data_IF_327525697349
#
_entry.id   IF_327525697349
#
_cell.length_a   1.000
_cell.length_b   1.000
_cell.length_c   1.000
_cell.angle_alpha   90.00
_cell.angle_beta   90.00
_cell.angle_gamma   90.00
#
_symmetry.space_group_name_H-M   'P 1'
#
loop_
_entity.id
_entity.type
_entity.pdbx_description
1 polymer ?
#
# COMPACT_ATOMS: atom_id res chain seq x y z
N UNK A 1 16.53 54.46 -19.19
CA UNK A 1 17.34 55.16 -20.20
C UNK A 1 18.66 54.91 -18.80
N UNK A 2 19.87 54.69 -19.58
CA UNK A 2 21.70 54.81 -19.55
C UNK A 2 22.12 54.81 -18.40
N UNK A 3 22.96 53.67 -18.55
CA UNK A 3 24.39 53.70 -18.52
C UNK A 3 25.21 54.68 -17.87
N UNK A 4 26.18 54.61 -17.00
CA UNK A 4 26.84 53.19 -16.58
C UNK A 4 28.24 53.84 -16.28
N UNK A 5 29.08 53.08 -15.72
CA UNK A 5 30.93 52.85 -15.68
C UNK A 5 30.19 53.33 -13.96
N UNK A 6 31.82 52.84 -13.02
CA UNK A 6 32.76 52.35 -13.30
C UNK A 6 32.93 50.62 -12.83
N UNK A 7 33.50 49.77 -13.21
CA UNK A 7 34.22 48.55 -12.69
C UNK A 7 35.60 49.18 -12.37
N UNK A 8 36.63 49.17 -10.92
CA UNK A 8 37.66 49.51 -11.22
C UNK A 8 38.02 48.65 -10.15
N UNK A 9 38.99 47.60 -9.95
CA UNK A 9 40.02 46.51 -9.02
C UNK A 9 40.26 47.46 -7.73
N UNK A 10 40.18 48.69 -7.74
CA UNK A 10 40.71 49.19 -6.14
C UNK A 10 39.68 49.63 -4.88
N UNK A 11 38.50 49.38 -5.71
CA UNK A 11 37.55 49.21 -4.43
C UNK A 11 37.42 47.77 -3.28
N UNK A 12 37.78 47.28 -3.55
CA UNK A 12 38.23 45.43 -3.21
C UNK A 12 38.79 45.20 -1.86
N UNK A 13 39.14 46.42 -1.40
CA UNK A 13 40.22 47.12 -0.01
C UNK A 13 40.17 47.76 0.97
N UNK A 14 39.55 47.90 1.60
CA UNK A 14 39.31 48.77 2.88
C UNK A 14 38.20 49.45 3.60
N UNK A 15 37.05 48.62 3.69
CA UNK A 15 36.04 49.08 4.58
C UNK A 15 35.90 47.57 5.51
N UNK A 16 36.68 46.93 6.37
CA UNK A 16 36.61 46.64 7.41
C UNK A 16 36.64 47.54 8.37
N UNK A 17 36.01 46.91 9.78
CA UNK A 17 36.20 48.09 11.18
C UNK A 17 34.91 49.48 11.16
N UNK A 18 33.59 49.24 11.69
CA UNK A 18 33.38 48.79 13.05
C UNK A 18 32.16 47.63 13.41
N UNK A 19 31.56 47.47 14.58
CA UNK A 19 31.16 46.35 15.20
C UNK A 19 29.88 46.59 15.62
N UNK A 20 28.95 45.82 16.19
CA UNK A 20 29.22 44.62 17.37
C UNK A 20 28.43 43.31 17.11
N UNK A 21 28.39 42.43 18.28
CA UNK A 21 27.65 41.18 17.84
C UNK A 21 26.78 41.04 18.27
N UNK A 22 25.53 39.88 17.48
CA UNK A 22 24.38 39.49 18.06
C UNK A 22 24.51 37.39 17.64
N UNK A 23 25.06 37.00 18.84
CA UNK A 23 24.17 36.01 18.97
C UNK A 23 24.05 34.93 17.50
N UNK A 24 24.73 33.43 18.10
CA UNK A 24 25.36 31.98 17.14
C UNK A 24 24.25 31.56 16.86
N UNK A 25 23.89 31.27 16.00
CA UNK A 25 23.19 29.97 14.79
C UNK A 25 23.95 28.73 14.44
N UNK A 26 23.92 27.75 14.78
CA UNK A 26 24.96 26.50 14.57
C UNK A 26 24.83 26.37 12.94
N UNK A 27 25.79 25.90 12.20
CA UNK A 27 25.92 25.57 10.82
C UNK A 27 25.15 24.10 10.61
N UNK A 28 24.36 24.58 10.07
CA UNK A 28 24.10 22.98 9.11
C UNK A 28 25.42 22.07 8.64
N UNK A 29 25.24 21.17 9.14
CA UNK A 29 25.89 19.65 8.87
C UNK A 29 26.24 19.61 7.19
N UNK A 30 27.09 19.96 6.40
CA UNK A 30 27.45 19.45 5.14
C UNK A 30 27.54 17.79 5.22
N UNK A 31 26.56 17.63 4.58
CA UNK A 31 26.22 16.02 4.31
C UNK A 31 27.33 15.67 2.98
N UNK A 32 28.29 14.89 2.96
CA UNK A 32 29.72 14.62 1.99
C UNK A 32 28.72 13.55 1.39
N UNK A 33 28.87 14.62 -0.13
CA UNK A 33 28.27 13.25 -1.53
C UNK A 33 29.52 12.78 -1.64
N UNK A 34 29.39 11.64 -1.50
CA UNK A 34 30.25 10.20 -2.14
C UNK A 34 29.75 9.52 -3.05
N UNK A 35 30.13 10.33 -4.13
CA UNK A 35 29.60 9.25 -5.53
C UNK A 35 30.36 8.34 -5.86
N UNK A 36 30.12 7.12 -6.24
CA UNK A 36 30.78 6.15 -6.34
C UNK A 36 31.17 6.05 -7.93
N UNK A 37 32.32 6.48 -8.46
CA UNK A 37 32.87 6.41 -10.15
C UNK A 37 32.66 5.12 -10.88
N UNK A 38 31.47 5.18 -11.59
CA UNK A 38 30.98 3.88 -12.36
C UNK A 38 31.92 4.41 -13.48
N UNK A 39 32.06 3.21 -14.26
CA UNK A 39 33.19 2.79 -15.34
C UNK A 39 31.82 2.98 -16.76
N UNK A 40 32.83 3.68 -18.16
CA UNK A 40 32.38 3.32 -19.18
C UNK A 40 30.87 2.13 -19.69
N UNK A 41 31.41 0.94 -19.32
CA UNK A 41 30.59 -0.13 -19.59
C UNK A 41 29.19 -0.36 -18.88
N UNK A 42 28.59 0.37 -17.44
CA UNK A 42 27.98 0.64 -16.58
C UNK A 42 26.92 1.97 -17.15
N UNK A 43 26.31 2.48 -18.72
CA UNK A 43 25.28 3.08 -18.33
C UNK A 43 24.05 2.73 -18.52
N UNK A 44 23.52 2.69 -17.12
CA UNK A 44 22.44 2.48 -16.68
C UNK A 44 21.23 3.63 -16.91
N UNK A 45 20.07 2.98 -17.24
CA UNK A 45 18.94 4.01 -17.38
C UNK A 45 19.18 5.25 -17.03
N UNK A 46 19.09 6.59 -17.29
CA UNK A 46 18.92 7.79 -17.32
C UNK A 46 17.57 7.79 -16.90
N UNK A 47 17.31 8.97 -15.68
CA UNK A 47 16.07 9.29 -15.46
C UNK A 47 15.90 10.20 -16.71
N UNK A 48 14.23 10.73 -16.60
CA UNK A 48 13.81 11.44 -17.61
C UNK A 48 12.84 12.48 -17.23
N UNK A 49 13.42 13.48 -16.66
CA UNK A 49 12.49 14.82 -16.59
C UNK A 49 11.36 15.44 -17.34
N UNK A 50 10.32 15.44 -16.87
CA UNK A 50 9.44 15.91 -17.90
C UNK A 50 9.46 17.79 -17.44
N UNK A 51 9.42 18.57 -18.56
CA UNK A 51 9.87 19.81 -18.65
C UNK A 51 8.97 20.17 -19.47
N UNK A 52 7.94 21.08 -18.92
CA UNK A 52 6.75 21.83 -19.83
C UNK A 52 7.43 23.55 -20.41
N UNK A 53 7.50 23.74 -21.49
CA UNK A 53 7.83 25.16 -22.20
C UNK A 53 6.53 25.62 -23.02
N UNK A 54 6.57 27.31 -22.63
CA UNK A 54 5.77 27.16 -23.59
C UNK A 54 6.11 28.16 -24.88
N UNK A 55 6.23 27.38 -26.02
CA UNK A 55 6.92 28.20 -27.38
C UNK A 55 6.46 29.33 -27.60
N UNK A 56 7.40 30.19 -28.39
CA UNK A 56 6.89 31.54 -28.73
C UNK A 56 5.62 31.69 -29.61
N UNK A 57 4.96 29.85 -30.15
CA UNK A 57 3.91 30.55 -30.85
C UNK A 57 2.68 30.39 -29.85
N UNK A 58 2.91 30.60 -28.70
CA UNK A 58 2.00 30.40 -27.10
C UNK A 58 1.71 29.18 -27.25
N UNK A 59 1.95 28.22 -27.53
CA UNK A 59 1.45 26.57 -26.79
C UNK A 59 2.56 25.93 -26.40
N UNK A 60 1.97 25.04 -25.38
CA UNK A 60 2.45 24.27 -24.28
C UNK A 60 3.48 23.12 -25.42
N UNK A 61 4.74 22.85 -25.13
CA UNK A 61 5.54 21.81 -25.53
C UNK A 61 5.61 21.14 -24.69
N UNK A 62 6.35 19.65 -24.46
CA UNK A 62 6.52 18.94 -23.86
C UNK A 62 8.18 18.00 -23.82
N UNK A 63 9.27 18.31 -23.38
CA UNK A 63 10.59 17.79 -23.03
C UNK A 63 10.75 17.02 -22.60
N UNK A 64 12.02 16.26 -22.48
CA UNK A 64 12.26 15.13 -21.71
C UNK A 64 14.16 15.82 -21.77
N UNK A 65 14.22 15.45 -20.00
CA UNK A 65 15.18 16.25 -19.54
C UNK A 65 16.00 15.37 -19.48
N UNK A 66 17.53 14.28 -19.44
CA UNK A 66 17.80 13.54 -19.25
C UNK A 66 18.82 13.38 -17.68
N UNK A 67 18.38 13.24 -16.87
CA UNK A 67 19.11 13.35 -15.28
C UNK A 67 19.74 11.88 -14.96
N UNK A 68 20.91 11.99 -13.89
CA UNK A 68 21.50 10.76 -13.57
C UNK A 68 20.26 9.93 -12.69
N UNK A 69 20.75 8.68 -12.76
CA UNK A 69 19.66 7.76 -12.02
C UNK A 69 18.85 7.77 -10.54
N UNK A 70 20.10 7.89 -10.22
CA UNK A 70 20.50 8.50 -8.43
C UNK A 70 19.57 9.88 -7.89
N UNK A 71 19.45 10.45 -8.79
CA UNK A 71 18.86 11.79 -8.66
C UNK A 71 18.06 12.16 -7.59
N UNK A 72 17.73 12.86 -6.18
CA UNK A 72 16.42 12.57 -5.57
C UNK A 72 16.77 14.19 -4.74
N UNK A 73 16.95 15.31 -5.28
CA UNK A 73 16.96 16.21 -4.93
C UNK A 73 16.16 16.96 -6.61
N UNK A 74 15.33 16.29 -6.97
CA UNK A 74 14.28 17.27 -7.66
C UNK A 74 13.46 17.85 -6.58
N UNK A 75 12.52 19.20 -7.80
CA UNK A 75 11.72 19.57 -6.75
C UNK A 75 10.56 18.57 -6.72
N UNK A 76 9.78 18.99 -5.67
CA UNK A 76 8.46 17.94 -5.07
C UNK A 76 7.49 17.74 -5.65
N UNK A 77 7.62 18.18 -6.27
CA UNK A 77 5.92 18.22 -7.49
C UNK A 77 6.62 18.32 -9.11
N UNK A 78 7.86 18.22 -9.39
CA UNK A 78 8.60 17.18 -10.52
C UNK A 78 8.18 16.25 -10.74
N UNK A 79 7.79 16.01 -12.31
CA UNK A 79 7.62 14.45 -12.69
C UNK A 79 8.72 14.36 -13.41
N UNK A 80 9.06 12.91 -13.23
CA UNK A 80 10.04 11.77 -13.43
C UNK A 80 9.99 10.75 -13.81
N UNK A 81 9.98 9.83 -15.19
CA UNK A 81 10.40 8.81 -15.05
C UNK A 81 11.29 8.19 -14.80
N UNK A 82 11.43 7.28 -14.14
CA UNK A 82 12.44 6.42 -13.34
C UNK A 82 12.43 5.04 -13.22
N UNK A 83 13.45 4.23 -13.64
CA UNK A 83 13.26 2.42 -13.19
C UNK A 83 13.86 2.29 -11.97
N UNK A 84 12.63 1.29 -11.15
CA UNK A 84 12.98 1.20 -10.17
C UNK A 84 13.04 -0.12 -9.61
N UNK A 85 14.13 -0.88 -8.84
CA UNK A 85 15.36 -0.73 -8.71
C UNK A 85 15.63 -0.24 -10.23
N UNK A 86 17.06 0.96 -9.67
CA UNK A 86 17.54 1.16 -11.09
C UNK A 86 18.62 0.04 -11.70
N UNK A 87 18.47 -0.40 -13.17
CA UNK A 87 19.42 -1.51 -13.63
C UNK A 87 19.80 -0.72 -14.76
N UNK A 88 21.14 -1.70 -15.17
CA UNK A 88 21.48 -1.67 -16.50
C UNK A 88 21.01 -1.17 -17.44
N UNK A 89 21.53 -0.37 -18.52
CA UNK A 89 20.63 -0.06 -19.92
C UNK A 89 21.28 -1.59 -20.69
N UNK A 90 19.99 -1.73 -21.25
CA UNK A 90 20.08 -3.60 -21.59
C UNK A 90 20.20 -4.56 -20.70
N UNK A 91 19.73 -4.23 -19.50
CA UNK A 91 18.95 -5.48 -18.94
C UNK A 91 17.91 -6.27 -19.61
N UNK A 92 18.07 -7.43 -19.26
CA UNK A 92 17.48 -8.45 -19.78
C UNK A 92 16.30 -9.21 -18.56
N UNK A 93 15.41 -9.62 -18.53
CA UNK A 93 15.02 -10.71 -17.11
C UNK A 93 15.89 -12.15 -16.86
N UNK A 94 16.35 -12.19 -17.47
CA UNK A 94 17.47 -13.14 -17.97
C UNK A 94 18.33 -12.93 -16.76
N UNK A 95 19.28 -11.87 -17.19
CA UNK A 95 20.29 -11.19 -16.28
C UNK A 95 19.53 -10.64 -14.59
N UNK A 96 18.20 -10.26 -14.83
CA UNK A 96 17.63 -9.19 -13.69
C UNK A 96 16.10 -10.60 -13.53
N UNK A 97 15.68 -11.54 -12.84
CA UNK A 97 14.98 -12.17 -12.66
C UNK A 97 14.16 -11.70 -11.93
N UNK A 98 13.92 -10.90 -10.64
CA UNK A 98 13.08 -10.71 -9.89
C UNK A 98 12.69 -8.66 -10.87
N UNK A 99 13.10 -8.46 -12.17
CA UNK A 99 12.66 -7.73 -12.39
C UNK A 99 12.97 -5.94 -12.11
N UNK A 100 12.18 -5.21 -12.64
CA UNK A 100 11.98 -3.36 -12.22
C UNK A 100 10.86 -2.77 -12.75
N UNK A 101 10.60 -2.17 -12.19
CA UNK A 101 9.56 -1.28 -12.42
C UNK A 101 9.62 0.26 -13.32
N UNK A 102 9.05 0.32 -14.47
CA UNK A 102 9.35 1.62 -14.93
C UNK A 102 8.08 2.38 -14.14
N UNK A 103 8.56 3.87 -13.54
CA UNK A 103 7.60 4.64 -13.03
C UNK A 103 7.29 6.07 -13.57
N UNK A 104 6.57 6.84 -13.88
CA UNK A 104 5.95 8.40 -13.61
C UNK A 104 5.82 8.43 -12.38
N UNK A 105 6.26 9.18 -11.46
CA UNK A 105 6.70 9.71 -10.31
C UNK A 105 7.01 11.00 -9.70
N UNK A 106 6.38 11.75 -8.49
CA UNK A 106 7.10 12.93 -8.30
C UNK A 106 8.61 12.57 -7.99
N UNK A 107 9.10 13.92 -7.87
CA UNK A 107 10.46 14.28 -7.30
C UNK A 107 10.21 13.60 -5.92
N UNK A 108 9.25 14.15 -5.09
CA UNK A 108 8.85 13.89 -3.41
C UNK A 108 8.70 12.66 -3.03
N UNK A 109 8.32 11.82 -3.83
CA UNK A 109 7.87 10.09 -3.92
C UNK A 109 9.01 9.66 -4.45
N UNK A 110 9.65 10.09 -5.28
CA UNK A 110 11.06 9.57 -5.80
C UNK A 110 11.90 9.49 -4.65
N UNK A 111 12.26 10.73 -3.60
CA UNK A 111 13.10 10.42 -2.29
C UNK A 111 12.14 9.68 -1.74
N UNK A 112 10.94 9.90 -1.18
CA UNK A 112 10.53 8.83 0.15
C UNK A 112 10.66 7.44 -0.49
N UNK A 113 10.66 6.87 -1.92
CA UNK A 113 11.28 5.42 -1.82
C UNK A 113 12.96 5.74 -1.85
N UNK A 114 13.64 6.60 -1.59
CA UNK A 114 14.96 6.32 -1.69
C UNK A 114 15.43 6.33 -0.13
N UNK A 115 14.67 7.36 0.71
CA UNK A 115 14.72 7.16 1.88
C UNK A 115 14.06 6.02 3.01
N UNK A 116 13.30 5.19 2.42
CA UNK A 116 12.97 3.74 2.54
C UNK A 116 13.71 2.95 3.30
N UNK A 117 14.27 2.81 4.72
CA UNK A 117 15.19 1.57 5.32
C UNK A 117 15.08 0.49 4.83
N UNK A 118 15.79 -0.15 3.75
CA UNK A 118 16.65 -1.01 3.30
C UNK A 118 16.23 -1.16 1.74
N UNK A 119 15.69 -0.07 1.22
CA UNK A 119 15.84 0.10 -0.41
C UNK A 119 17.34 0.00 -1.09
N UNK A 120 17.23 -0.56 -2.20
CA UNK A 120 16.37 -1.34 -2.70
C UNK A 120 16.05 -3.30 -2.16
N UNK A 121 15.54 -3.57 -1.67
CA UNK A 121 15.51 -4.70 -0.71
C UNK A 121 15.28 -5.93 -1.73
N UNK A 122 16.13 -7.12 -1.94
CA UNK A 122 15.41 -8.36 -2.46
C UNK A 122 14.05 -8.17 -2.32
N UNK A 123 13.67 -9.27 -3.69
CA UNK A 123 12.41 -9.70 -3.92
C UNK A 123 12.32 -11.06 -2.46
N UNK A 124 11.36 -10.97 -2.00
CA UNK A 124 11.08 -11.95 -1.04
C UNK A 124 10.29 -13.28 -1.78
N UNK A 125 10.84 -14.47 -2.39
CA UNK A 125 10.16 -15.32 -3.02
C UNK A 125 10.13 -16.58 -2.28
N UNK A 126 8.51 -17.26 -2.59
CA UNK A 126 8.57 -18.68 -1.45
C UNK A 126 9.87 -19.78 -2.13
N UNK A 127 10.26 -20.50 -1.36
CA UNK A 127 11.06 -21.60 -1.90
C UNK A 127 10.22 -22.27 -3.10
N UNK A 128 9.34 -22.54 -3.08
CA UNK A 128 8.86 -23.47 -4.06
C UNK A 128 7.25 -22.60 -4.46
N UNK A 129 6.85 -22.78 -6.06
CA UNK A 129 5.94 -21.96 -6.66
C UNK A 129 4.87 -22.41 -6.28
N UNK A 130 4.04 -22.01 -5.02
CA UNK A 130 2.63 -22.95 -4.75
C UNK A 130 1.19 -21.91 -5.79
N UNK A 131 1.38 -22.08 -7.16
CA UNK A 131 0.40 -21.92 -8.00
C UNK A 131 0.99 -22.25 -9.04
N UNK A 132 -0.34 -22.12 -9.98
CA UNK A 132 -0.62 -22.26 -11.59
C UNK A 132 -1.86 -21.43 -12.01
N UNK A 133 -1.34 -20.94 -13.35
CA UNK A 133 -2.30 -20.00 -14.02
C UNK A 133 -3.34 -21.19 -14.90
N UNK A 134 -4.65 -21.07 -15.15
CA UNK A 134 -5.34 -21.83 -15.52
C UNK A 134 -6.51 -21.14 -16.28
N UNK A 135 -7.74 -21.38 -16.84
CA UNK A 135 -8.61 -20.66 -16.82
C UNK A 135 -9.82 -20.99 -15.73
N UNK A 136 -10.39 -19.61 -15.53
CA UNK A 136 -11.12 -19.45 -14.31
C UNK A 136 -12.95 -19.36 -14.68
N UNK A 137 -13.52 -19.86 -13.49
CA UNK A 137 -14.84 -19.87 -13.88
C UNK A 137 -15.55 -18.28 -13.91
N UNK A 138 -14.71 -17.22 -12.96
CA UNK A 138 -15.29 -16.40 -12.74
C UNK A 138 -15.02 -15.39 -14.52
N UNK A 139 -13.92 -14.97 -14.74
CA UNK A 139 -13.68 -14.56 -16.08
C UNK A 139 -12.00 -14.71 -16.62
N UNK A 140 -11.72 -14.99 -18.02
CA UNK A 140 -10.47 -14.91 -17.85
C UNK A 140 -9.81 -15.90 -17.71
N UNK A 141 -8.60 -15.60 -17.19
CA UNK A 141 -7.51 -16.24 -16.71
C UNK A 141 -7.76 -16.35 -14.96
N UNK A 142 -7.04 -17.24 -14.32
CA UNK A 142 -7.07 -17.47 -12.48
C UNK A 142 -5.64 -17.62 -12.31
N UNK A 143 -5.65 -17.96 -10.99
CA UNK A 143 -4.19 -18.45 -10.14
C UNK A 143 -4.78 -19.55 -9.17
N UNK A 144 -4.32 -20.24 -9.27
CA UNK A 144 -5.03 -21.61 -8.80
C UNK A 144 -3.77 -22.23 -7.46
N UNK A 145 -4.03 -22.49 -6.36
CA UNK A 145 -3.46 -23.23 -5.35
C UNK A 145 -2.64 -24.52 -6.15
N UNK A 146 -1.37 -24.56 -5.92
CA UNK A 146 -0.69 -25.81 -6.52
C UNK A 146 -0.58 -27.20 -5.05
N UNK A 147 -0.59 -26.43 -3.79
CA UNK A 147 -0.23 -27.14 -2.34
C UNK A 147 -1.51 -26.76 -1.12
N UNK A 148 -1.32 -27.27 -0.23
CA UNK A 148 -1.77 -26.68 0.65
C UNK A 148 -0.95 -25.24 1.66
N UNK A 149 -2.07 -24.66 1.74
CA UNK A 149 -1.34 -22.46 1.77
C UNK A 149 -2.29 -22.48 3.31
N UNK A 150 -1.37 -21.79 4.43
CA UNK A 150 -2.33 -21.05 5.85
C UNK A 150 -2.03 -19.95 5.25
N UNK A 151 -3.06 -19.21 6.15
CA UNK A 151 -2.65 -17.64 6.46
C UNK A 151 -1.75 -17.41 6.91
N UNK A 152 -1.37 -16.11 6.27
CA UNK A 152 -0.03 -15.69 6.28
C UNK A 152 0.67 -16.14 5.09
N UNK A 153 1.24 -17.54 4.21
CA UNK A 153 1.97 -17.87 4.00
C UNK A 153 2.28 -16.93 2.52
N UNK A 154 3.00 -16.99 2.25
CA UNK A 154 4.10 -16.23 0.68
C UNK A 154 3.43 -16.91 -0.48
N UNK A 155 2.72 -16.11 -1.30
CA UNK A 155 2.07 -16.98 -2.58
C UNK A 155 3.52 -16.57 -3.44
N UNK A 156 3.80 -15.36 -3.67
CA UNK A 156 4.85 -14.67 -4.76
C UNK A 156 4.56 -13.53 -4.24
N UNK A 157 6.23 -12.96 -4.47
CA UNK A 157 5.86 -11.37 -5.04
C UNK A 157 6.26 -10.75 -6.39
N UNK A 158 6.44 -9.87 -6.71
CA UNK A 158 6.47 -9.25 -7.87
C UNK A 158 6.51 -7.88 -7.66
N UNK A 159 7.29 -7.10 -8.72
CA UNK A 159 7.42 -6.13 -9.17
C UNK A 159 6.77 -5.61 -10.13
N UNK A 160 5.76 -4.19 -10.05
CA UNK A 160 4.39 -4.11 -10.97
C UNK A 160 5.39 -3.99 -12.40
N UNK A 161 5.23 -4.06 -13.60
CA UNK A 161 5.40 -3.56 -15.09
C UNK A 161 5.61 -2.01 -14.71
N UNK A 162 4.87 -1.48 -14.32
CA UNK A 162 4.70 0.27 -14.17
C UNK A 162 3.63 0.89 -13.45
N UNK A 163 4.08 2.21 -12.79
CA UNK A 163 3.72 2.45 -11.93
C UNK A 163 3.58 4.02 -12.30
N UNK A 164 2.44 4.17 -12.02
CA UNK A 164 1.89 5.83 -12.52
C UNK A 164 0.79 6.62 -11.98
N UNK A 165 0.96 8.04 -11.85
CA UNK A 165 -0.26 8.72 -10.48
C UNK A 165 -1.67 8.37 -11.28
N UNK A 166 -2.10 8.64 -10.27
CA UNK A 166 -4.12 8.09 -10.26
C UNK A 166 -4.72 9.40 -10.74
N UNK A 167 -4.24 10.87 -10.54
CA UNK A 167 -5.12 12.30 -11.20
C UNK A 167 -4.09 12.50 -12.03
N UNK A 168 -4.78 13.55 -12.74
CA UNK A 168 -3.87 14.53 -14.01
C UNK A 168 -3.94 15.38 -12.65
N UNK A 169 -1.88 15.69 -13.39
CA UNK A 169 -1.63 16.92 -12.53
C UNK A 169 -1.85 18.02 -13.29
N UNK A 170 -2.35 19.04 -12.94
CA UNK A 170 -2.84 20.33 -13.51
C UNK A 170 -1.55 21.21 -13.92
N UNK A 171 -0.55 21.00 -13.74
CA UNK A 171 0.74 21.90 -13.61
C UNK A 171 1.03 21.94 -15.31
N UNK A 172 0.78 21.53 -16.11
CA UNK A 172 1.45 21.92 -17.57
C UNK A 172 0.95 22.84 -18.25
N UNK A 173 -0.84 23.49 -18.76
CA UNK A 173 -0.82 24.59 -19.32
C UNK A 173 -1.75 25.71 -18.64
N UNK A 174 -1.12 26.69 -18.31
CA UNK A 174 -2.07 28.12 -17.98
C UNK A 174 -2.11 28.73 -19.24
N UNK A 175 -3.29 29.19 -19.47
CA UNK A 175 -3.88 30.35 -20.16
C UNK A 175 -5.03 30.98 -19.74
N UNK A 176 -4.63 32.23 -19.88
CA UNK A 176 -5.87 33.41 -19.59
C UNK A 176 -6.51 33.35 -20.20
N UNK A 177 -6.26 33.17 -21.57
CA UNK A 177 -6.90 33.27 -22.82
C UNK A 177 -7.83 32.73 -23.14
N UNK A 178 -7.92 31.30 -22.41
CA UNK A 178 -8.44 29.87 -23.27
C UNK A 178 -9.93 30.08 -22.50
N UNK A 179 -11.08 29.42 -23.09
CA UNK A 179 -12.25 28.89 -22.08
C UNK A 179 -11.49 27.56 -21.78
N UNK A 180 -12.21 27.64 -20.06
CA UNK A 180 -11.20 26.38 -19.42
C UNK A 180 -12.11 24.82 -19.95
N UNK A 181 -13.29 24.74 -21.03
CA UNK A 181 -13.27 23.36 -21.52
C UNK A 181 -12.47 23.08 -22.30
N UNK A 182 -12.00 23.69 -23.24
CA UNK A 182 -10.39 23.84 -24.11
C UNK A 182 -9.26 23.76 -23.23
N UNK A 183 -9.38 24.34 -22.47
CA UNK A 183 -8.24 23.88 -21.10
C UNK A 183 -7.84 22.54 -20.78
N UNK A 184 -8.96 22.53 -20.33
CA UNK A 184 -9.27 20.76 -20.41
C UNK A 184 -8.76 20.06 -21.22
N UNK A 185 -9.57 20.07 -22.40
CA UNK A 185 -8.62 19.38 -22.94
C UNK A 185 -7.47 19.28 -23.49
N UNK A 186 -7.00 20.05 -23.42
CA UNK A 186 -5.47 20.49 -23.49
C UNK A 186 -4.90 19.59 -22.82
N UNK A 187 -5.11 20.11 -21.47
CA UNK A 187 -4.26 19.34 -20.18
C UNK A 187 -4.64 17.90 -20.43
N UNK A 188 -6.22 17.46 -20.33
CA UNK A 188 -5.82 15.81 -21.26
C UNK A 188 -4.85 15.23 -22.21
N UNK A 189 -4.94 15.94 -22.85
CA UNK A 189 -3.82 15.20 -24.23
C UNK A 189 -2.58 15.91 -23.99
N UNK A 190 -1.88 16.62 -23.31
CA UNK A 190 -0.40 16.43 -22.37
C UNK A 190 -0.53 15.86 -21.38
N UNK A 191 -1.37 15.34 -20.68
CA UNK A 191 -1.06 14.04 -19.38
C UNK A 191 -1.04 12.89 -20.52
N UNK A 192 -1.87 12.60 -21.54
CA UNK A 192 -2.07 10.98 -21.98
C UNK A 192 -0.26 10.97 -22.68
N UNK A 193 0.03 11.85 -23.37
CA UNK A 193 1.96 12.42 -23.67
C UNK A 193 3.06 11.88 -22.53
N UNK A 194 2.21 12.57 -21.22
CA UNK A 194 2.74 11.81 -20.26
C UNK A 194 3.04 11.16 -19.84
N UNK A 195 1.89 9.95 -19.60
CA UNK A 195 1.67 8.86 -19.32
C UNK A 195 2.67 7.75 -20.08
N UNK A 196 2.35 8.12 -21.82
CA UNK A 196 3.30 7.71 -22.72
C UNK A 196 4.86 7.56 -22.37
N UNK A 197 5.48 8.55 -21.79
CA UNK A 197 6.89 8.62 -21.78
C UNK A 197 7.40 7.55 -20.70
N UNK A 198 6.72 6.90 -19.93
CA UNK A 198 6.79 5.92 -19.10
C UNK A 198 6.80 4.41 -19.45
N UNK A 199 5.56 4.37 -20.15
CA UNK A 199 5.42 3.31 -21.30
C UNK A 199 6.39 2.68 -22.14
N UNK A 200 7.34 4.14 -23.00
CA UNK A 200 8.12 3.35 -24.14
C UNK A 200 9.62 3.42 -23.71
N UNK A 201 9.27 3.52 -22.09
CA UNK A 201 10.65 2.70 -21.37
C UNK A 201 10.12 1.23 -21.08
N UNK A 202 9.15 0.70 -21.49
CA UNK A 202 9.16 -1.07 -21.07
C UNK A 202 9.91 -1.58 -22.18
N UNK A 203 10.41 -2.72 -21.69
CA UNK A 203 11.02 -3.93 -22.47
C UNK A 203 10.08 -4.71 -23.20
N UNK A 204 10.14 -5.21 -24.51
CA UNK A 204 9.31 -5.88 -25.43
C UNK A 204 8.69 -6.50 -24.69
N UNK A 205 9.18 -7.62 -23.77
CA UNK A 205 8.37 -8.56 -23.25
C UNK A 205 7.37 -8.23 -21.64
N UNK A 206 7.73 -7.29 -21.51
CA UNK A 206 7.27 -6.22 -20.32
C UNK A 206 5.95 -5.31 -21.18
N UNK A 207 6.44 -5.18 -22.41
CA UNK A 207 5.22 -4.17 -23.18
C UNK A 207 3.99 -5.42 -23.63
N UNK A 208 4.73 -6.94 -24.10
CA UNK A 208 3.55 -7.91 -24.81
C UNK A 208 2.71 -8.19 -23.56
N UNK A 209 3.47 -8.66 -21.96
CA UNK A 209 2.98 -9.27 -21.07
C UNK A 209 1.93 -7.57 -20.65
N UNK A 210 1.88 -6.63 -20.44
CA UNK A 210 1.11 -5.52 -20.43
C UNK A 210 -0.38 -5.43 -21.45
N UNK A 211 0.31 -5.65 -22.94
CA UNK A 211 -1.48 -5.65 -23.57
C UNK A 211 -2.09 -6.97 -23.50
N UNK A 212 -1.48 -8.51 -22.99
CA UNK A 212 -2.55 -9.14 -23.04
C UNK A 212 -3.11 -9.37 -21.30
N UNK A 213 -2.69 -8.14 -20.96
CA UNK A 213 -3.91 -7.94 -20.05
C UNK A 213 -5.88 -7.67 -20.25
N UNK A 214 -6.74 -8.17 -19.42
CA UNK A 214 -7.46 -7.55 -19.80
C UNK A 214 -7.88 -6.01 -19.90
N UNK A 215 -9.13 -5.75 -20.33
CA UNK A 215 -9.60 -4.83 -21.03
C UNK A 215 -10.96 -4.32 -20.55
N UNK A 216 -11.59 -3.65 -19.85
CA UNK A 216 -12.83 -3.74 -18.89
C UNK A 216 -13.31 -2.49 -19.82
N UNK A 217 -12.41 -1.20 -20.54
CA UNK A 217 -13.26 -0.28 -21.17
C UNK A 217 -13.67 -0.08 -22.62
N UNK A 218 -14.19 0.08 -22.68
CA UNK A 218 -14.62 0.80 -24.49
C UNK A 218 -13.85 1.15 -25.01
N UNK A 219 -14.12 1.10 -26.30
CA UNK A 219 -13.05 1.18 -27.57
C UNK A 219 -12.86 2.96 -27.79
N UNK A 220 -13.64 4.12 -26.92
CA UNK A 220 -13.60 5.20 -26.81
C UNK A 220 -12.80 5.54 -25.64
N UNK A 221 -12.08 4.42 -24.93
CA UNK A 221 -10.74 5.30 -23.98
C UNK A 221 -9.85 4.52 -24.52
N UNK A 222 -8.62 4.95 -24.86
CA UNK A 222 -7.62 4.80 -25.09
C UNK A 222 -6.87 3.44 -24.82
N UNK A 223 -6.62 2.75 -25.14
CA UNK A 223 -6.68 0.90 -25.02
C UNK A 223 -5.69 0.69 -23.96
N UNK A 224 -4.15 1.40 -23.94
CA UNK A 224 -3.71 1.36 -22.56
C UNK A 224 -3.89 1.82 -21.27
N UNK A 225 -4.88 2.84 -21.68
CA UNK A 225 -5.36 3.64 -20.14
C UNK A 225 -6.21 2.84 -19.52
N UNK A 226 -7.45 2.00 -20.54
CA UNK A 226 -8.23 0.92 -20.15
C UNK A 226 -7.97 -0.03 -19.74
N UNK A 227 -6.77 -0.28 -19.94
CA UNK A 227 -5.48 -1.71 -19.80
C UNK A 227 -5.29 -1.20 -18.07
N UNK A 228 -4.75 -0.17 -18.26
CA UNK A 228 -4.07 0.26 -16.61
C UNK A 228 -5.33 0.30 -16.05
N UNK A 229 -6.16 1.27 -16.20
CA UNK A 229 -7.61 1.33 -15.63
C UNK A 229 -8.33 -0.08 -14.87
N UNK A 230 -8.25 -0.91 -15.61
CA UNK A 230 -8.77 -2.51 -15.10
C UNK A 230 -7.63 -2.83 -14.36
N UNK A 231 -6.49 -2.88 -14.36
CA UNK A 231 -5.69 -3.80 -14.04
C UNK A 231 -5.15 -3.21 -12.73
N UNK A 232 -4.67 -1.68 -13.03
CA UNK A 232 -4.16 -1.06 -11.31
C UNK A 232 -4.23 -0.99 -10.09
N UNK A 233 -2.96 -1.59 -9.41
CA UNK A 233 -3.57 -1.59 -7.64
C UNK A 233 -3.13 -0.24 -7.07
N UNK A 234 -3.87 0.14 -6.16
CA UNK A 234 -3.15 0.97 -5.37
C UNK A 234 -1.68 0.46 -4.60
N UNK A 235 -0.95 1.64 -4.19
CA UNK A 235 -0.03 1.29 -3.63
C UNK A 235 0.19 1.91 -2.39
N UNK A 236 0.07 1.78 -1.38
CA UNK A 236 0.28 2.25 0.18
C UNK A 236 1.16 2.73 0.33
N UNK A 237 1.39 4.27 1.07
CA UNK A 237 2.75 4.48 1.12
C UNK A 237 3.38 5.69 0.33
N UNK A 238 2.76 5.29 -1.10
CA UNK A 238 3.25 6.19 -2.28
C UNK A 238 2.42 7.13 -2.45
N UNK A 239 1.37 7.97 -1.51
CA UNK A 239 0.60 9.58 -0.94
C UNK A 239 1.34 10.21 -1.46
N UNK A 240 1.26 11.34 -2.35
CA UNK A 240 1.67 12.37 -3.10
C UNK A 240 1.56 13.57 -1.72
N UNK A 241 2.30 13.70 -0.60
CA UNK A 241 1.18 15.12 0.24
C UNK A 241 1.36 16.71 -0.09
N UNK A 242 2.31 16.92 -0.99
CA UNK A 242 2.25 17.64 -1.80
C UNK A 242 0.56 18.12 -3.05
N UNK A 243 0.08 16.96 -3.62
CA UNK A 243 -1.08 17.19 -4.09
C UNK A 243 -2.15 17.18 -2.83
N UNK A 244 -3.41 18.40 -3.31
CA UNK A 244 -4.41 18.51 -2.22
C UNK A 244 -5.62 17.11 -2.11
N UNK A 245 -5.69 16.45 -3.26
CA UNK A 245 -6.66 15.66 -3.92
C UNK A 245 -6.14 14.36 -3.44
N UNK A 246 -4.57 14.13 -2.45
CA UNK A 246 -4.45 12.86 -2.38
C UNK A 246 -3.90 12.13 -3.06
N UNK A 247 -2.54 12.60 -3.66
CA UNK A 247 -1.67 12.45 -5.21
C UNK A 247 -1.28 10.95 -4.86
N UNK A 248 -2.14 9.83 -5.25
CA UNK A 248 -1.71 8.41 -5.31
C UNK A 248 -1.38 7.68 -5.81
N UNK A 249 -0.88 7.13 -5.99
CA UNK A 249 -0.27 5.83 -7.47
C UNK A 249 -1.16 4.95 -7.28
N UNK A 250 -0.69 4.27 -8.50
CA UNK A 250 -1.32 2.95 -8.89
C UNK A 250 -0.44 1.98 -10.18
N UNK A 251 0.06 0.62 -9.56
CA UNK A 251 1.05 -0.44 -9.97
C UNK A 251 -0.08 -1.49 -10.81
N UNK A 252 0.87 -1.46 -12.05
CA UNK A 252 -0.01 -2.76 -12.30
C UNK A 252 1.38 -4.09 -12.65
N UNK A 253 0.67 -4.83 -12.35
CA UNK A 253 1.52 -6.78 -12.33
C UNK A 253 1.31 -7.23 -13.59
N UNK A 254 1.88 -8.15 -13.83
CA UNK A 254 1.72 -8.99 -14.93
C UNK A 254 0.91 -10.14 -14.24
N UNK A 255 1.81 -10.99 -12.78
CA UNK A 255 1.25 -12.01 -12.43
C UNK A 255 -0.23 -11.65 -11.52
N UNK A 256 0.22 -10.59 -10.52
CA UNK A 256 -0.97 -9.59 -9.64
C UNK A 256 -2.20 -9.68 -10.07
N UNK A 257 -2.28 -8.94 -11.60
CA UNK A 257 -3.62 -9.05 -12.27
C UNK A 257 -4.21 -9.97 -13.23
N UNK A 258 -3.99 -11.40 -13.18
CA UNK A 258 -4.52 -12.60 -12.85
C UNK A 258 -5.54 -13.26 -12.24
N UNK A 259 -5.53 -12.17 -10.97
CA UNK A 259 -6.03 -12.87 -9.46
C UNK A 259 -7.20 -12.41 -9.73
N UNK A 260 -8.38 -13.06 -9.54
CA UNK A 260 -9.83 -12.63 -10.02
C UNK A 260 -10.57 -12.18 -8.45
N UNK A 261 -11.70 -11.42 -9.00
CA UNK A 261 -12.60 -11.42 -7.58
C UNK A 261 -13.44 -12.47 -6.90
N UNK A 262 -13.63 -12.02 -5.70
CA UNK A 262 -14.94 -12.61 -4.72
C UNK A 262 -14.88 -12.06 -4.22
N UNK A 263 -16.40 -11.74 -3.46
CA UNK A 263 -17.01 -11.01 -1.97
C UNK A 263 -16.07 -12.16 -0.97
N UNK A 264 -15.78 -12.96 -1.06
CA UNK A 264 -14.91 -13.88 -0.13
C UNK A 264 -13.53 -14.48 -0.29
N UNK A 265 -12.56 -12.95 -0.39
CA UNK A 265 -11.65 -13.11 -0.92
C UNK A 265 -11.01 -14.39 0.00
N UNK A 266 -9.64 -15.28 -0.51
CA UNK A 266 -9.08 -16.02 0.06
C UNK A 266 -7.16 -15.13 0.05
N UNK A 267 -7.06 -14.61 -0.76
CA UNK A 267 -6.09 -13.99 -0.75
C UNK A 267 -5.72 -12.67 -0.67
N UNK A 268 -4.66 -11.70 0.03
CA UNK A 268 -4.55 -10.26 -0.29
C UNK A 268 -3.21 -9.63 -0.58
N UNK A 269 -2.91 -8.92 -1.36
CA UNK A 269 -2.02 -7.81 -1.23
C UNK A 269 -1.36 -7.12 -0.44
N UNK A 270 -0.34 -7.14 -0.29
CA UNK A 270 0.45 -6.10 0.65
C UNK A 270 1.75 -5.40 0.06
N UNK A 271 2.12 -4.39 0.23
CA UNK A 271 2.81 -3.33 -0.63
C UNK A 271 4.37 -3.12 0.20
N UNK A 272 5.25 -3.25 -0.47
CA UNK A 272 6.66 -3.47 0.31
C UNK A 272 7.61 -2.69 -0.34
N UNK A 273 7.62 -1.07 0.08
CA UNK A 273 8.47 -0.08 -0.69
C UNK A 273 9.87 -0.27 -0.39
N UNK A 274 9.91 -1.16 0.33
CA UNK A 274 11.50 -1.41 0.81
C UNK A 274 11.79 -2.54 -0.48
N UNK A 275 11.18 -3.30 -0.72
CA UNK A 275 11.83 -4.29 -2.00
C UNK A 275 11.07 -3.49 -3.31
N UNK A 276 9.99 -2.55 -3.16
CA UNK A 276 9.07 -2.15 -4.47
C UNK A 276 8.25 -2.66 -5.00
N UNK A 277 7.77 -3.86 -4.39
CA UNK A 277 6.72 -4.88 -4.81
C UNK A 277 5.75 -5.36 -3.98
N UNK A 278 4.79 -6.18 -5.12
CA UNK A 278 3.71 -6.74 -4.35
C UNK A 278 3.79 -8.19 -3.60
N UNK A 279 3.39 -8.01 -2.60
CA UNK A 279 3.19 -9.50 -1.93
C UNK A 279 2.12 -10.34 -2.08
N UNK A 280 1.60 -11.39 -2.74
CA UNK A 280 0.05 -11.70 -2.59
C UNK A 280 0.85 -13.16 -0.94
N UNK A 281 -0.32 -12.81 -0.09
CA UNK A 281 -0.55 -14.00 0.66
C UNK A 281 -2.23 -14.48 0.96
N UNK A 282 -2.29 -15.22 1.76
CA UNK A 282 -3.02 -16.19 2.09
C UNK A 282 -3.76 -15.68 3.29
N UNK A 283 -5.08 -15.43 3.48
CA UNK A 283 -5.92 -15.35 4.37
C UNK A 283 -6.91 -16.16 5.29
N UNK A 284 -6.12 -17.05 4.56
CA UNK A 284 -7.09 -18.05 5.51
C UNK A 284 -6.27 -18.97 4.86
N UNK A 285 -7.06 -20.92 5.55
CA UNK A 285 -6.89 -21.68 4.57
C UNK A 285 -6.75 -21.93 3.09
N UNK A 286 -6.30 -22.67 2.15
CA UNK A 286 -6.41 -22.69 0.98
C UNK A 286 -6.00 -24.21 0.21
N UNK A 287 -7.00 -25.18 -0.01
CA UNK A 287 -6.48 -26.50 -0.46
C UNK A 287 -6.16 -26.30 -1.76
N UNK A 288 -5.01 -27.24 -2.47
CA UNK A 288 -4.67 -27.39 -3.56
C UNK A 288 -5.93 -27.56 -4.07
N UNK A 289 -5.21 -26.97 -5.89
CA UNK A 289 -7.03 -26.81 -6.81
C UNK A 289 -8.08 -25.67 -6.85
N UNK A 290 -7.61 -24.95 -5.58
CA UNK A 290 -8.32 -23.71 -5.38
C UNK A 290 -8.27 -22.51 -6.11
N UNK A 291 -8.84 -21.90 -6.41
CA UNK A 291 -8.55 -20.46 -7.03
C UNK A 291 -8.17 -19.48 -6.11
N UNK A 292 -7.31 -18.30 -6.36
CA UNK A 292 -6.91 -17.43 -5.75
C UNK A 292 -7.79 -16.11 -5.67
N UNK A 293 -8.77 -15.56 -4.96
CA UNK A 293 -9.23 -14.26 -4.64
C UNK A 293 -9.19 -13.26 -4.55
N UNK A 294 -8.87 -11.97 -4.70
CA UNK A 294 -8.87 -10.51 -4.04
C UNK A 294 -10.25 -9.60 -4.07
N UNK A 295 -11.02 -9.03 -3.38
CA UNK A 295 -11.86 -7.68 -4.01
C UNK A 295 -11.21 -7.18 -4.91
N UNK A 296 -12.54 -6.52 -5.43
CA UNK A 296 -12.51 -5.68 -6.46
C UNK A 296 -13.21 -4.38 -6.03
N UNK A 297 -14.26 -4.33 -4.80
CA UNK A 297 -15.13 -3.53 -4.32
C UNK A 297 -15.09 -3.93 -3.08
N UNK A 298 -15.85 -2.84 -2.19
CA UNK A 298 -16.14 -2.87 -0.73
C UNK A 298 -17.22 -3.75 -0.75
N UNK A 299 -15.97 -5.13 -0.29
CA UNK A 299 -17.10 -6.35 0.57
C UNK A 299 -18.13 -5.93 1.90
N UNK A 300 -17.79 -5.13 2.41
CA UNK A 300 -18.84 -4.89 3.24
C UNK A 300 -20.09 -3.95 2.77
N UNK A 301 -20.21 -3.43 1.62
CA UNK A 301 -21.34 -3.25 0.87
C UNK A 301 -22.76 -4.10 1.08
N UNK A 302 -23.79 -4.21 0.68
CA UNK A 302 -25.03 -5.02 0.30
C UNK A 302 -24.64 -5.69 -1.16
N UNK A 303 -25.31 -6.30 -1.67
CA UNK A 303 -25.05 -6.99 -2.95
C UNK A 303 -25.41 -6.10 -4.10
N UNK A 304 -26.42 -5.39 -3.93
CA UNK A 304 -26.40 -4.86 -5.07
C UNK A 304 -25.77 -3.49 -5.27
N UNK A 305 -24.53 -3.15 -4.28
CA UNK A 305 -23.96 -2.05 -4.29
C UNK A 305 -22.84 -2.63 -4.72
N UNK A 306 -22.29 -4.35 -4.55
CA UNK A 306 -20.86 -4.92 -5.04
C UNK A 306 -21.06 -5.06 -6.30
N UNK A 307 -22.20 -5.77 -6.55
CA UNK A 307 -23.08 -6.01 -7.93
C UNK A 307 -22.52 -4.89 -9.02
N UNK A 308 -23.08 -3.49 -8.84
CA UNK A 308 -23.15 -2.45 -9.48
C UNK A 308 -21.65 -1.83 -9.71
N UNK A 309 -20.95 -1.96 -8.69
CA UNK A 309 -19.52 -1.71 -8.16
C UNK A 309 -18.64 -2.79 -9.49
N UNK A 310 -19.02 -3.69 -9.69
CA UNK A 310 -18.38 -4.97 -10.50
C UNK A 310 -18.53 -5.16 -12.04
N UNK A 311 -19.64 -4.04 -11.85
CA UNK A 311 -20.22 -4.09 -13.36
C UNK A 311 -19.35 -3.06 -14.48
N UNK A 312 -18.34 -2.65 -13.96
CA UNK A 312 -17.30 -1.94 -14.92
C UNK A 312 -16.43 -2.90 -15.27
N UNK A 313 -16.22 -3.94 -14.51
CA UNK A 313 -15.25 -5.43 -14.99
C UNK A 313 -15.66 -6.44 -16.02
N UNK A 314 -17.15 -5.83 -16.38
CA UNK A 314 -17.68 -6.43 -17.77
C UNK A 314 -17.81 -8.40 -17.16
N UNK A 315 -18.66 -8.05 -15.72
CA UNK A 315 -18.40 -9.36 -15.33
C UNK A 315 -19.22 -9.23 -14.47
N UNK A 316 -20.38 -10.27 -13.61
CA UNK A 316 -21.04 -10.34 -12.90
C UNK A 316 -20.68 -11.66 -11.53
N UNK A 317 -20.88 -11.12 -10.66
CA UNK A 317 -20.30 -12.00 -9.44
C UNK A 317 -21.18 -12.86 -9.02
N UNK A 318 -20.28 -14.34 -8.85
CA UNK A 318 -21.53 -15.19 -8.80
C UNK A 318 -20.92 -15.98 -7.32
N UNK A 319 -20.16 -14.99 -6.93
CA UNK A 319 -19.72 -16.45 -5.53
C UNK A 319 -20.54 -16.55 -4.66
N UNK A 320 -20.25 -17.64 -3.89
CA UNK A 320 -21.13 -18.14 -2.76
C UNK A 320 -22.22 -17.20 -1.88
N UNK A 321 -21.43 -15.53 -1.60
CA UNK A 321 -21.85 -14.24 -0.95
C UNK A 321 -22.97 -13.67 -2.35
N UNK A 322 -22.79 -13.79 -3.26
CA UNK A 322 -23.99 -13.66 -4.07
C UNK A 322 -24.88 -14.15 -4.85
N UNK A 323 -24.62 -16.05 -4.61
CA UNK A 323 -25.35 -16.77 -5.14
C UNK A 323 -27.05 -16.39 -3.68
N UNK A 324 -26.37 -16.35 -2.40
CA UNK A 324 -27.66 -16.24 -1.64
C UNK A 324 -27.19 -14.75 -0.98
N UNK A 325 -27.56 -13.32 -1.84
CA UNK A 325 -27.50 -12.15 -0.78
C UNK A 325 -28.69 -11.69 0.10
N UNK A 326 -29.54 -12.37 0.70
CA UNK A 326 -30.20 -12.20 1.61
C UNK A 326 -29.42 -12.87 2.74
N UNK A 327 -28.87 -13.80 2.88
CA UNK A 327 -28.43 -14.49 3.83
C UNK A 327 -26.88 -13.18 3.91
N UNK A 328 -26.09 -13.51 3.09
CA UNK A 328 -24.91 -12.73 3.07
C UNK A 328 -24.73 -10.97 3.46
N UNK A 329 -26.00 -10.37 2.86
CA UNK A 329 -26.03 -8.83 2.98
C UNK A 329 -26.41 -9.26 4.74
N UNK A 330 -27.98 -9.78 5.36
CA UNK A 330 -28.44 -9.68 6.60
C UNK A 330 -26.97 -9.81 7.60
N UNK A 331 -26.25 -11.14 7.21
CA UNK A 331 -24.65 -11.18 8.11
C UNK A 331 -23.97 -9.96 8.18
N UNK A 332 -23.66 -9.44 7.01
CA UNK A 332 -22.87 -8.04 6.53
C UNK A 332 -23.33 -6.91 7.64
N UNK A 333 -24.79 -6.74 8.04
CA UNK A 333 -25.28 -5.93 8.25
C UNK A 333 -24.96 -6.06 9.84
N UNK A 334 -25.23 -7.03 10.22
CA UNK A 334 -24.57 -7.47 12.04
C UNK A 334 -23.35 -7.09 12.64
N UNK A 335 -22.64 -7.67 11.38
CA UNK A 335 -21.39 -7.60 12.26
C UNK A 335 -20.61 -6.56 12.69
N UNK A 336 -20.99 -5.36 12.46
CA UNK A 336 -20.83 -4.18 13.14
C UNK A 336 -21.27 -3.60 14.47
N UNK A 337 -22.62 -4.57 14.29
CA UNK A 337 -23.52 -4.13 15.68
C UNK A 337 -23.02 -5.36 17.16
N UNK A 338 -22.22 -6.18 16.32
CA UNK A 338 -21.45 -7.49 17.28
C UNK A 338 -20.11 -7.48 17.86
N UNK A 339 -19.22 -6.30 17.30
CA UNK A 339 -17.90 -6.30 17.62
C UNK A 339 -17.73 -5.88 19.15
N UNK A 340 -17.04 -6.73 19.37
CA UNK A 340 -16.82 -6.06 21.44
C UNK A 340 -15.99 -5.13 20.87
N UNK A 341 -16.51 -3.61 21.38
CA UNK A 341 -15.73 -2.69 21.21
C UNK A 341 -14.87 -2.35 22.38
N UNK A 342 -13.65 -1.01 22.57
CA UNK A 342 -13.00 -1.23 23.42
C UNK A 342 -14.01 -0.74 24.81
N UNK A 343 -14.86 -0.01 24.84
CA UNK A 343 -15.61 0.26 25.96
C UNK A 343 -16.13 -0.85 26.89
N UNK A 344 -16.83 -1.90 25.65
CA UNK A 344 -17.16 -3.47 26.35
C UNK A 344 -16.30 -4.14 27.14
N UNK A 345 -14.86 -3.99 25.99
CA UNK A 345 -13.62 -5.24 26.29
C UNK A 345 -13.41 -4.32 28.01
N UNK A 346 -12.90 -3.08 27.80
CA UNK A 346 -12.63 -2.48 29.30
C UNK A 346 -13.70 -2.33 30.37
N UNK A 347 -15.02 -2.60 30.23
CA UNK A 347 -15.88 -2.83 31.22
C UNK A 347 -15.92 -4.20 31.82
N UNK A 348 -16.00 -5.22 30.71
CA UNK A 348 -16.06 -6.72 31.33
C UNK A 348 -14.07 -6.82 32.18
N UNK A 349 -12.90 -6.06 31.40
CA UNK A 349 -11.62 -6.21 32.30
C UNK A 349 -11.60 -5.43 33.64
N UNK A 350 -12.30 -4.61 34.32
CA UNK A 350 -12.35 -3.87 35.36
C UNK A 350 -13.37 -3.60 36.23
N UNK A 351 -15.07 -3.38 35.49
CA UNK A 351 -16.08 -3.40 36.51
C UNK A 351 -16.95 -4.90 36.64
N UNK A 352 -17.16 -5.30 35.76
CA UNK A 352 -17.94 -6.25 35.45
C UNK A 352 -17.07 -8.04 36.15
N UNK A 353 -17.13 -7.62 36.87
CA UNK A 353 -16.06 -8.86 37.57
C UNK A 353 -17.24 -9.60 37.88
N UNK A 354 -18.01 -9.91 37.81
CA UNK A 354 -19.56 -10.34 37.70
C UNK A 354 -19.56 -11.35 36.71
N UNK A 355 -19.31 -11.21 35.58
CA UNK A 355 -19.32 -12.51 34.23
C UNK A 355 -18.04 -12.93 34.10
N UNK A 356 -18.38 -14.31 33.83
CA UNK A 356 -17.29 -15.19 33.60
C UNK A 356 -15.80 -14.59 33.05
N UNK A 357 -14.80 -15.29 33.45
CA UNK A 357 -13.26 -14.89 32.64
C UNK A 357 -13.94 -15.76 31.33
N UNK A 358 -14.28 -16.00 30.34
CA UNK A 358 -14.41 -16.68 29.27
C UNK A 358 -15.22 -15.89 28.32
N UNK A 359 -15.87 -14.59 29.25
CA UNK A 359 -17.10 -14.16 28.54
C UNK A 359 -16.73 -13.47 27.06
N UNK A 360 -15.97 -13.11 27.22
CA UNK A 360 -15.16 -12.03 25.92
C UNK A 360 -14.62 -13.17 24.76
N UNK A 361 -14.48 -14.34 25.08
CA UNK A 361 -13.55 -14.93 24.53
C UNK A 361 -14.41 -15.85 23.59
N UNK A 362 -15.64 -16.20 24.68
CA UNK A 362 -16.98 -16.72 23.63
C UNK A 362 -17.78 -15.94 23.19
N UNK A 363 -17.38 -14.97 23.04
CA UNK A 363 -18.52 -13.58 22.07
C UNK A 363 -17.32 -13.67 21.08
N UNK A 364 -16.04 -13.53 21.37
CA UNK A 364 -15.34 -13.25 19.58
C UNK A 364 -15.58 -14.87 18.97
N UNK A 365 -14.68 -15.60 19.68
CA UNK A 365 -15.11 -17.20 18.80
C UNK A 365 -16.66 -16.95 18.13
N UNK A 366 -17.61 -16.82 18.49
CA UNK A 366 -18.72 -16.81 18.28
C UNK A 366 -19.02 -15.65 17.22
N UNK A 367 -18.74 -15.04 16.75
CA UNK A 367 -18.27 -13.94 15.55
C UNK A 367 -17.14 -14.33 14.56
N UNK A 368 -15.83 -14.59 14.94
CA UNK A 368 -15.00 -15.36 14.08
C UNK A 368 -15.66 -16.69 13.29
N UNK A 369 -16.30 -17.68 14.00
CA UNK A 369 -16.92 -18.59 13.33
C UNK A 369 -17.85 -18.16 11.91
N UNK A 370 -18.58 -17.36 12.30
CA UNK A 370 -19.43 -16.90 11.60
C UNK A 370 -18.94 -16.00 9.97
N UNK A 371 -17.67 -15.12 10.29
CA UNK A 371 -16.89 -15.01 9.92
C UNK A 371 -16.19 -15.39 8.80
N UNK A 372 -15.48 -17.10 9.39
CA UNK A 372 -15.45 -18.27 8.78
C UNK A 372 -15.96 -18.56 7.65
N UNK A 373 -17.14 -18.84 8.31
CA UNK A 373 -18.02 -19.44 7.17
C UNK A 373 -18.77 -18.36 6.34
N UNK A 374 -18.51 -17.30 6.52
CA UNK A 374 -18.88 -16.56 4.94
C UNK A 374 -17.71 -15.73 4.21
N UNK A 375 -16.64 -16.19 4.46
CA UNK A 375 -14.96 -16.18 3.86
C UNK A 375 -14.74 -14.81 4.25
N UNK A 376 -14.82 -14.41 5.34
CA UNK A 376 -14.75 -13.04 5.35
C UNK A 376 -13.51 -12.34 6.75
N UNK A 377 -12.84 -13.72 6.67
CA UNK A 377 -11.16 -13.97 7.68
C UNK A 377 -10.48 -12.13 7.26
N UNK A 378 -10.46 -11.68 5.90
CA UNK A 378 -9.52 -10.44 5.63
C UNK A 378 -10.12 -9.57 5.81
N UNK A 379 -11.21 -9.20 6.57
CA UNK A 379 -11.85 -8.13 7.10
C UNK A 379 -11.60 -7.27 8.84
N UNK A 380 -11.53 -6.05 8.48
CA UNK A 380 -11.05 -5.51 10.22
C UNK A 380 -12.26 -6.32 10.95
N UNK A 381 -13.03 -6.82 10.95
CA UNK A 381 -13.94 -7.45 11.92
C UNK A 381 -13.14 -8.43 12.47
N UNK A 382 -12.83 -9.15 11.37
CA UNK A 382 -12.08 -10.49 11.89
C UNK A 382 -11.02 -10.56 12.74
N UNK A 383 -10.45 -9.26 12.46
CA UNK A 383 -9.10 -8.52 12.73
C UNK A 383 -9.47 -8.47 14.06
N UNK A 384 -10.30 -7.44 14.77
CA UNK A 384 -11.30 -6.80 15.93
C UNK A 384 -11.10 -8.30 16.86
N UNK A 385 -12.01 -9.42 16.45
CA UNK A 385 -12.11 -10.19 17.39
C UNK A 385 -10.99 -11.29 17.56
N UNK A 386 -10.15 -11.05 16.54
CA UNK A 386 -8.31 -11.77 17.05
C UNK A 386 -7.69 -11.42 18.22
N UNK A 387 -7.89 -9.44 17.86
CA UNK A 387 -7.05 -9.00 18.88
C UNK A 387 -7.67 -9.03 20.34
N UNK A 388 -9.20 -9.28 20.72
CA UNK A 388 -10.03 -8.65 21.47
C UNK A 388 -9.69 -10.30 22.42
N UNK A 389 -9.03 -11.66 21.73
CA UNK A 389 -9.35 -12.90 22.12
C UNK A 389 -7.77 -13.07 23.20
N UNK A 390 -7.02 -12.61 22.06
CA UNK A 390 -5.44 -11.92 22.54
C UNK A 390 -5.29 -11.37 23.83
N UNK A 391 -6.20 -10.25 24.03
CA UNK A 391 -6.06 -9.17 25.09
C UNK A 391 -6.84 -9.79 26.02
N UNK A 392 -7.82 -10.66 25.72
CA UNK A 392 -8.77 -11.38 27.19
C UNK A 392 -7.75 -12.48 27.62
N UNK A 393 -7.19 -13.02 27.20
CA UNK A 393 -6.27 -13.89 27.90
C UNK A 393 -4.90 -13.30 28.66
N UNK A 394 -4.10 -12.36 27.96
CA UNK A 394 -3.59 -11.32 28.42
C UNK A 394 -3.92 -10.66 29.91
N UNK A 395 -5.41 -10.24 29.73
CA UNK A 395 -5.73 -9.50 31.12
C UNK A 395 -5.96 -10.80 32.00
N UNK A 396 -6.10 -12.49 31.43
CA UNK A 396 -6.40 -13.48 33.05
C UNK A 396 -5.31 -13.74 33.15
N UNK A 397 -3.75 -13.37 33.05
CA UNK A 397 -2.50 -13.79 32.68
C UNK A 397 -2.36 -15.16 32.29
N UNK A 398 -3.17 -15.80 31.38
CA UNK A 398 -3.36 -16.79 31.20
C UNK A 398 -2.21 -16.50 29.12
N UNK A 399 -0.94 -16.65 29.73
CA UNK A 399 0.14 -16.81 28.75
C UNK A 399 0.18 -17.61 27.41
N UNK A 400 0.00 -19.08 27.68
CA UNK A 400 -0.12 -19.96 26.56
C UNK A 400 -0.86 -19.48 26.00
N UNK A 401 -2.27 -19.59 25.96
CA UNK A 401 -3.25 -19.33 24.90
C UNK A 401 -3.56 -17.64 24.57
N UNK A 402 -2.47 -16.60 25.30
CA UNK A 402 -2.34 -15.10 24.68
C UNK A 402 -1.36 -15.39 23.42
N UNK A 403 -0.25 -16.42 24.10
CA UNK A 403 0.83 -16.41 22.59
C UNK A 403 -0.07 -17.43 21.43
N UNK A 404 -0.64 -18.18 21.40
CA UNK A 404 -1.19 -18.91 20.32
C UNK A 404 -2.10 -17.89 19.86
N UNK A 405 -3.14 -17.45 20.08
CA UNK A 405 -3.86 -16.44 19.60
C UNK A 405 -2.76 -14.74 19.14
N UNK A 406 -2.04 -14.47 19.81
CA UNK A 406 -0.89 -13.61 19.50
C UNK A 406 -0.70 -14.04 17.44
N UNK A 407 -0.16 -15.15 18.15
CA UNK A 407 -0.01 -15.78 16.98
C UNK A 407 -0.57 -15.98 15.39
N UNK A 408 -1.90 -15.83 16.10
CA UNK A 408 -2.72 -16.32 15.06
C UNK A 408 -2.87 -14.33 14.62
N UNK A 409 -2.93 -13.74 15.40
CA UNK A 409 -3.47 -12.15 14.64
C UNK A 409 -2.10 -11.80 14.16
N UNK A 410 -0.75 -11.85 14.35
CA UNK A 410 0.64 -12.10 13.73
C UNK A 410 0.42 -11.81 12.47
N UNK A 411 0.26 -13.23 12.07
CA UNK A 411 -0.31 -14.14 10.76
C UNK A 411 -0.97 -12.93 10.13
N UNK A 412 -2.28 -13.00 10.67
CA UNK A 412 -3.54 -12.30 10.18
C UNK A 412 -3.01 -10.93 9.68
N UNK A 413 -1.71 -9.63 10.55
CA UNK A 413 -1.22 -8.53 10.27
C UNK A 413 -0.08 -8.77 9.25
N UNK A 414 0.26 -9.72 8.89
CA UNK A 414 1.62 -9.79 8.03
C UNK A 414 0.94 -10.13 6.50
N UNK A 415 0.08 -10.74 6.53
CA UNK A 415 -0.99 -10.77 5.10
C UNK A 415 -1.22 -9.63 4.44
N UNK A 416 -1.55 -8.24 5.75
CA UNK A 416 -2.09 -6.73 5.20
C UNK A 416 -0.98 -5.74 6.06
N UNK A 417 -0.66 -5.76 7.02
CA UNK A 417 0.29 -4.62 7.19
C UNK A 417 1.90 -5.17 7.10
N UNK A 418 2.00 -6.13 6.77
CA UNK A 418 3.63 -6.54 6.11
C UNK A 418 4.23 -6.91 7.50
N UNK A 419 4.93 -7.54 7.63
CA UNK A 419 6.39 -7.91 8.74
C UNK A 419 6.34 -6.98 10.09
N UNK A 420 6.38 -5.46 9.97
CA UNK A 420 6.53 -5.07 10.71
C UNK A 420 5.04 -4.73 11.85
N UNK A 421 4.48 -5.12 11.20
CA UNK A 421 2.65 -5.27 11.63
C UNK A 421 2.45 -6.42 12.76
N UNK A 422 3.38 -7.89 11.78
CA UNK A 422 3.08 -9.07 12.51
C UNK A 422 3.83 -9.32 13.68
N UNK A 423 5.58 -8.37 14.06
CA UNK A 423 6.04 -8.62 14.92
C UNK A 423 5.95 -8.24 16.09
N UNK A 424 4.87 -7.28 16.24
CA UNK A 424 4.11 -6.55 17.39
C UNK A 424 3.43 -7.80 18.20
N UNK A 425 2.88 -8.66 17.40
CA UNK A 425 2.19 -9.81 18.07
C UNK A 425 2.44 -11.22 17.94
N UNK A 426 3.78 -11.56 17.11
CA UNK A 426 4.74 -12.43 17.41
C UNK A 426 6.01 -12.78 18.74
N UNK A 427 6.26 -11.22 18.32
CA UNK A 427 7.72 -11.47 19.76
C UNK A 427 6.97 -10.41 20.56
N UNK A 428 6.25 -10.74 21.19
CA UNK A 428 5.84 -9.46 22.41
C UNK A 428 5.75 -10.40 23.21
N UNK A 429 7.07 -9.93 24.25
CA UNK A 429 7.76 -10.84 25.26
C UNK A 429 7.17 -10.62 26.74
N UNK A 430 5.71 -9.61 26.35
CA UNK A 430 5.47 -9.16 27.71
C UNK A 430 4.32 -9.79 28.12
N UNK A 431 4.48 -11.14 27.34
CA UNK A 431 3.04 -12.16 28.10
C UNK A 431 3.19 -12.36 29.46
N UNK A 432 1.86 -11.95 30.29
CA UNK A 432 1.60 -12.41 31.42
C UNK A 432 1.31 -11.08 32.23
N UNK A 433 2.08 -11.00 33.35
CA UNK A 433 1.40 -10.36 35.07
C UNK A 433 1.79 -8.80 34.49
N UNK A 434 3.02 -8.98 33.97
CA UNK A 434 3.88 -7.30 34.05
C UNK A 434 2.75 -6.46 32.58
N UNK A 435 1.71 -7.00 32.08
CA UNK A 435 1.22 -6.22 30.86
C UNK A 435 0.16 -5.22 31.28
N UNK A 436 -0.25 -4.28 31.93
CA UNK A 436 -1.50 -3.02 31.87
C UNK A 436 -2.71 -3.88 32.13
N UNK A 437 -2.95 -5.00 30.82
CA UNK A 437 -4.54 -5.13 31.30
C UNK A 437 -4.71 -6.50 32.57
N UNK A 438 -3.49 -6.82 32.38
CA UNK A 438 -4.06 -7.80 34.02
C UNK A 438 -3.26 -6.97 35.08
N UNK A 439 -2.95 -6.31 35.24
CA UNK A 439 -2.60 -5.39 36.70
C UNK A 439 -4.01 -4.59 36.57
N UNK A 440 -4.65 -3.91 35.76
CA UNK A 440 -5.69 -3.29 35.96
C UNK A 440 -6.85 -4.37 36.30
N UNK A 441 -6.99 -5.46 36.06
CA UNK A 441 -8.00 -6.31 36.26
C UNK A 441 -7.93 -7.31 37.48
N UNK A 442 -6.36 -7.05 37.97
CA UNK A 442 -6.01 -7.81 39.36
C UNK A 442 -6.48 -6.63 40.41
N UNK A 443 -6.20 -4.96 40.15
CA UNK A 443 -6.35 -4.33 40.95
C UNK A 443 -8.31 -4.12 41.58
N UNK A 444 -8.55 -4.09 40.09
CA UNK A 444 -10.15 -4.00 40.27
C UNK A 444 -10.40 -5.39 41.15
N UNK A 445 -9.99 -6.86 40.87
CA UNK A 445 -10.23 -7.98 41.31
C UNK A 445 -10.09 -7.74 42.99
N UNK A 446 -9.16 -6.76 43.71
CA UNK A 446 -8.21 -6.59 45.01
C UNK A 446 -9.69 -5.49 45.80
N UNK A 447 -9.52 -4.58 44.53
CA UNK A 447 -10.63 -3.37 44.94
C UNK A 447 -12.30 -4.12 45.17
N UNK A 448 -12.52 -5.50 44.76
CA UNK A 448 -14.32 -5.93 44.70
C UNK A 448 -14.00 -6.65 46.02
N UNK A 449 -12.71 -7.19 46.22
CA UNK A 449 -13.02 -7.63 47.42
C UNK A 449 -12.68 -7.10 48.74
N UNK A 450 -11.73 -6.05 48.80
CA UNK A 450 -11.85 -5.39 49.65
C UNK A 450 -13.30 -4.46 50.48
N UNK A 451 -13.93 -4.24 49.55
CA UNK A 451 -15.15 -3.27 49.52
C UNK A 451 -16.40 -4.88 49.87
N UNK A 452 -16.07 -6.06 49.79
CA UNK A 452 -16.82 -6.87 50.26
C UNK A 452 -16.97 -7.17 51.28
N UNK A 453 -15.65 -7.17 51.90
CA UNK A 453 -15.11 -7.38 53.19
C UNK A 453 -15.96 -6.33 54.26
N UNK A 454 -15.02 -5.07 53.79
CA UNK A 454 -15.76 -3.95 54.37
C UNK A 454 -17.66 -3.57 54.97
N UNK A 455 -18.30 -4.35 53.53
CA UNK A 455 -19.57 -4.49 53.61
C UNK A 455 -20.02 -5.36 55.23
N UNK A 456 -18.98 -6.37 55.05
CA UNK A 456 -19.21 -7.88 55.51
C UNK A 456 -19.29 -8.02 57.17
N UNK A 457 -18.74 -6.80 57.76
CA UNK A 457 -18.15 -6.18 58.92
C UNK A 457 -16.98 -7.14 59.51
N UNK A 458 -16.32 -8.01 58.65
CA UNK A 458 -15.19 -8.88 58.71
C UNK A 458 -13.98 -8.13 58.19
N UNK A 459 -13.86 -6.99 59.30
CA UNK A 459 -12.19 -6.52 59.09
C UNK A 459 -11.28 -7.61 59.54
#
# INVERSE_FOLDING_TARGET
>A
MKRGFLNSAKGKKAIQKDAPATETANPAKKHSKVEPKLTAKERVYEDERIVYAILPTGQPEQFLEKAPKYRIDYDLDELVCTTLPAIPRGATLADHPDGWTECLISGAIKRKIYETPGFPKQLTQPEEVSFRLGESTVDGLGLFATRDLTMGDLIFSERPIIIQPVFERMASVWSDNLPQHTLAALHKKEWEKTLQQSFRRLIPEKEAAFWNLKNSWSSNVDRKEGIFLTNAFRTPGMEDEVEKDGGAYRAVGDTMSRINHSCQPNVERYWDTASFSFQLRATRNIAPGEEFFISYCDILKPHAARQSHLNGYKFKCKCPSCLDPVKSDARRAQYPQKLVTEEKFAEWATKRLDLPDDFIIKLCQAQIRLLEEDGLEYTPWYENHLIKIYLAYMALGDRVNAQVWGRKVGRWKLTRDGPGGADRYEKDETYGKDHSFWQMRLLAKVKAVKAKLTKSGKA
#
